data_IF_690608839612
#
_entry.id   IF_690608839612
#
_cell.length_a   1.000
_cell.length_b   1.000
_cell.length_c   1.000
_cell.angle_alpha   90.00
_cell.angle_beta   90.00
_cell.angle_gamma   90.00
#
_symmetry.space_group_name_H-M   'P 1'
#
loop_
_entity.id
_entity.type
_entity.pdbx_description
1 polymer ?
#
# COMPACT_ATOMS: atom_id res chain seq x y z
N UNK A 1 28.86 7.53 -30.93
CA UNK A 1 28.14 8.12 -28.98
C UNK A 1 26.51 7.68 -28.93
N UNK A 2 25.62 7.87 -29.80
CA UNK A 2 24.21 7.62 -29.34
C UNK A 2 24.52 6.56 -28.93
N UNK A 3 24.68 5.11 -29.19
CA UNK A 3 24.45 4.25 -28.19
C UNK A 3 24.88 4.22 -26.58
N UNK A 4 26.06 4.90 -26.63
CA UNK A 4 26.64 5.23 -24.86
C UNK A 4 25.54 6.52 -24.50
N UNK A 5 24.99 7.20 -24.99
CA UNK A 5 23.78 8.05 -24.22
C UNK A 5 22.52 7.53 -24.14
N UNK A 6 21.99 6.66 -25.11
CA UNK A 6 20.74 5.72 -24.92
C UNK A 6 21.11 4.86 -23.41
N UNK A 7 22.21 4.16 -23.29
CA UNK A 7 22.69 3.45 -22.03
C UNK A 7 22.29 4.15 -20.72
N UNK A 8 22.88 5.45 -20.78
CA UNK A 8 22.59 6.48 -19.50
C UNK A 8 21.47 6.65 -19.08
N UNK A 9 20.72 7.25 -20.45
CA UNK A 9 18.84 7.24 -20.44
C UNK A 9 18.30 6.10 -19.99
N UNK A 10 18.59 5.03 -20.20
CA UNK A 10 17.98 3.86 -19.51
C UNK A 10 18.62 3.61 -17.79
N UNK A 11 19.82 3.89 -17.75
CA UNK A 11 20.06 3.47 -16.17
C UNK A 11 19.60 4.39 -15.31
N UNK A 12 19.53 5.80 -15.74
CA UNK A 12 18.83 6.76 -15.02
C UNK A 12 17.20 6.50 -14.66
N UNK A 13 16.85 6.09 -15.71
CA UNK A 13 15.19 5.69 -16.24
C UNK A 13 15.11 4.80 -14.96
N UNK A 14 15.47 3.70 -15.04
CA UNK A 14 16.45 2.91 -13.85
C UNK A 14 16.29 3.24 -12.89
N UNK A 15 17.13 4.10 -12.13
CA UNK A 15 17.19 4.05 -11.11
C UNK A 15 16.05 5.20 -10.46
N UNK A 16 15.43 6.22 -11.03
CA UNK A 16 14.06 6.68 -10.72
C UNK A 16 13.10 6.02 -10.68
N UNK A 17 12.47 5.22 -11.18
CA UNK A 17 11.58 3.80 -10.99
C UNK A 17 12.15 3.47 -9.73
N UNK A 18 13.21 2.98 -9.68
CA UNK A 18 13.08 2.25 -8.10
C UNK A 18 13.26 2.94 -7.00
N UNK A 19 13.67 4.11 -7.27
CA UNK A 19 13.45 5.49 -5.90
C UNK A 19 11.84 5.34 -5.82
N UNK A 20 10.98 5.99 -7.05
CA UNK A 20 9.75 5.90 -7.06
C UNK A 20 8.97 4.92 -6.24
N UNK A 21 9.38 3.53 -6.49
CA UNK A 21 8.50 2.69 -6.05
C UNK A 21 9.26 2.79 -4.25
N UNK A 22 10.28 2.57 -4.47
CA UNK A 22 10.34 2.46 -2.69
C UNK A 22 9.56 3.48 -2.01
N UNK A 23 9.80 5.09 -2.50
CA UNK A 23 9.13 6.21 -1.79
C UNK A 23 7.31 5.55 -1.20
N UNK A 24 7.14 5.13 -2.60
CA UNK A 24 5.57 4.33 -2.14
C UNK A 24 5.18 3.27 -0.94
N UNK A 25 6.39 2.29 -1.16
CA UNK A 25 5.96 1.75 -0.17
C UNK A 25 6.32 2.03 0.99
N UNK A 26 7.44 3.21 1.47
CA UNK A 26 6.99 3.58 2.38
C UNK A 26 6.09 4.72 3.13
N UNK A 27 5.23 5.49 1.57
CA UNK A 27 3.87 5.78 2.28
C UNK A 27 3.28 4.74 2.96
N UNK A 28 2.77 3.34 1.78
CA UNK A 28 2.11 2.43 2.20
C UNK A 28 2.57 1.60 3.49
N UNK A 29 3.92 2.01 4.25
CA UNK A 29 3.93 1.19 5.45
C UNK A 29 3.54 2.56 6.41
N UNK A 30 3.79 3.67 6.33
CA UNK A 30 3.27 4.56 7.31
C UNK A 30 1.95 4.79 7.13
N UNK A 31 0.66 4.57 6.17
CA UNK A 31 -0.55 4.56 6.43
C UNK A 31 -0.66 3.12 7.33
N UNK A 32 0.01 2.10 6.83
CA UNK A 32 -0.29 0.61 7.70
C UNK A 32 -0.07 0.79 8.90
N UNK A 33 0.95 1.87 9.73
CA UNK A 33 1.07 1.94 10.99
C UNK A 33 0.28 2.97 11.57
N UNK A 34 -0.58 3.91 10.76
CA UNK A 34 -1.59 4.64 11.43
C UNK A 34 -2.81 3.48 11.55
N UNK A 35 -2.85 2.56 10.55
CA UNK A 35 -3.78 1.93 10.63
C UNK A 35 -4.39 0.82 12.06
N UNK A 36 -2.87 0.62 12.26
CA UNK A 36 -2.59 0.19 13.45
C UNK A 36 -3.08 0.66 14.85
N UNK A 37 -2.57 1.87 14.76
CA UNK A 37 -3.07 2.81 15.94
C UNK A 37 -3.99 2.90 16.40
N UNK A 38 -4.80 3.12 15.44
CA UNK A 38 -6.40 3.50 15.15
C UNK A 38 -7.33 1.91 15.55
N UNK A 39 -6.70 1.18 15.09
CA UNK A 39 -7.39 -0.22 15.29
C UNK A 39 -7.05 -0.62 17.24
N UNK A 40 -5.76 0.19 17.63
CA UNK A 40 -5.82 -0.33 19.10
C UNK A 40 -6.42 0.60 19.84
N UNK A 41 -6.36 2.24 19.28
CA UNK A 41 -7.48 3.05 20.26
C UNK A 41 -9.05 2.59 20.11
N UNK A 42 -9.71 2.26 19.05
CA UNK A 42 -10.91 1.89 19.23
C UNK A 42 -11.21 0.61 20.30
N UNK A 43 -9.45 -0.22 20.69
CA UNK A 43 -9.68 -1.46 21.99
C UNK A 43 -10.27 -0.78 22.98
N UNK A 44 -9.74 0.74 23.31
CA UNK A 44 -8.93 1.06 24.40
C UNK A 44 -9.99 1.83 25.12
N UNK A 45 -10.85 2.36 23.95
CA UNK A 45 -11.91 4.25 24.34
C UNK A 45 -12.64 3.87 23.10
N UNK A 46 -13.96 4.78 23.63
CA UNK A 46 -15.07 4.83 22.93
C UNK A 46 -16.22 3.99 22.80
N UNK A 47 -17.38 4.62 22.17
CA UNK A 47 -18.67 4.10 22.10
C UNK A 47 -18.70 3.82 20.54
N UNK A 48 -20.09 3.65 19.86
CA UNK A 48 -19.81 3.33 18.73
C UNK A 48 -19.89 4.29 17.55
N UNK A 49 -20.25 5.69 18.07
CA UNK A 49 -19.61 6.79 16.93
C UNK A 49 -18.14 6.65 16.78
N UNK A 50 -17.47 6.50 17.61
CA UNK A 50 -15.88 6.94 17.94
C UNK A 50 -15.52 5.60 17.20
N UNK A 51 -16.01 4.47 17.07
CA UNK A 51 -15.60 3.15 16.01
C UNK A 51 -16.16 3.28 14.85
N UNK A 52 -16.83 4.10 14.15
CA UNK A 52 -17.52 4.34 13.11
C UNK A 52 -15.97 5.06 12.23
N UNK A 53 -15.86 6.31 13.14
CA UNK A 53 -14.77 7.24 12.70
C UNK A 53 -13.91 6.36 11.92
N UNK A 54 -13.19 6.07 13.41
CA UNK A 54 -11.70 5.31 13.60
C UNK A 54 -12.19 4.31 12.03
N UNK A 55 -12.76 3.67 12.39
CA UNK A 55 -12.89 2.65 11.04
C UNK A 55 -12.34 2.73 10.38
N UNK A 56 -13.63 4.30 9.51
CA UNK A 56 -13.09 4.52 8.36
C UNK A 56 -11.83 5.02 7.97
N UNK A 57 -11.37 5.71 8.82
CA UNK A 57 -9.59 6.08 8.70
C UNK A 57 -8.85 4.56 8.70
N UNK A 58 -9.05 3.43 9.26
CA UNK A 58 -7.98 2.33 9.28
C UNK A 58 -8.63 1.78 7.61
N UNK A 59 -9.93 2.07 6.79
CA UNK A 59 -10.30 1.22 5.32
C UNK A 59 -9.61 2.52 4.82
N UNK A 60 -9.77 3.49 4.88
CA UNK A 60 -8.69 4.74 3.81
C UNK A 60 -7.46 4.39 3.81
N UNK A 61 -6.56 4.31 5.38
CA UNK A 61 -4.86 3.94 5.37
C UNK A 61 -4.75 2.83 4.66
N UNK A 62 -5.50 1.51 4.33
CA UNK A 62 -5.04 0.21 4.57
C UNK A 62 -5.10 0.38 3.02
N UNK A 63 -6.46 1.07 2.36
CA UNK A 63 -6.41 1.14 0.79
C UNK A 63 -5.49 2.12 0.08
N UNK A 64 -4.89 3.15 1.06
CA UNK A 64 -3.85 3.58 -0.03
C UNK A 64 -2.63 2.73 0.03
N UNK A 65 -2.54 2.20 1.51
CA UNK A 65 -0.95 1.33 1.23
C UNK A 65 -1.32 0.15 0.08
N UNK A 66 -2.40 -0.06 -0.50
CA UNK A 66 -2.80 -0.70 -1.52
C UNK A 66 -2.69 -0.58 -2.82
N UNK A 67 -2.73 1.26 -2.76
CA UNK A 67 -3.02 1.53 -4.10
C UNK A 67 -1.52 2.21 -4.61
N UNK A 68 -0.60 2.20 -2.90
CA UNK A 68 0.82 2.39 -3.24
C UNK A 68 1.33 0.85 -3.66
N UNK A 69 1.09 0.34 -3.14
CA UNK A 69 1.71 -0.82 -3.53
C UNK A 69 1.67 -1.35 -5.16
N UNK A 70 0.33 -0.84 -5.48
CA UNK A 70 0.16 -1.25 -7.17
C UNK A 70 0.82 -0.14 -8.15
N UNK A 71 0.40 1.15 -8.01
CA UNK A 71 1.19 1.82 -8.28
C UNK A 71 2.78 1.55 -8.86
N UNK A 72 3.09 1.47 -7.57
CA UNK A 72 5.58 1.06 -7.68
C UNK A 72 5.19 -0.16 -8.67
N UNK A 73 4.09 -0.86 -8.70
CA UNK A 73 4.45 -2.57 -9.78
C UNK A 73 4.06 -1.72 -11.35
N UNK A 74 3.12 -1.15 -11.04
CA UNK A 74 2.67 -0.35 -12.36
C UNK A 74 3.52 0.48 -13.08
N UNK A 75 4.44 1.05 -12.32
CA UNK A 75 6.03 2.00 -12.81
C UNK A 75 6.73 1.32 -13.17
N UNK A 76 6.47 0.28 -13.05
CA UNK A 76 7.57 -0.73 -13.84
C UNK A 76 6.81 -1.51 -15.31
N UNK A 77 6.53 -0.61 -16.03
CA UNK A 77 5.36 -1.23 -16.70
C UNK A 77 6.56 -0.50 -18.20
N UNK A 78 7.18 -2.04 -19.14
CA UNK A 78 7.76 -0.91 -20.28
C UNK A 78 8.71 -2.61 -21.09
N UNK A 79 9.48 -2.43 -21.53
CA UNK A 79 10.38 -3.51 -21.99
C UNK A 79 12.14 -3.99 -21.23
N UNK A 80 12.33 -2.49 -20.16
CA UNK A 80 13.54 -2.50 -19.58
C UNK A 80 13.26 -2.85 -18.17
N UNK A 81 12.85 -4.35 -18.17
CA UNK A 81 13.06 -4.96 -17.07
C UNK A 81 13.85 -6.09 -16.56
N UNK A 82 15.17 -5.26 -15.71
CA UNK A 82 16.37 -5.20 -15.36
C UNK A 82 16.22 -6.43 -13.83
N UNK A 83 17.10 -7.52 -14.01
CA UNK A 83 16.67 -8.46 -12.51
C UNK A 83 16.12 -7.83 -11.33
N UNK A 84 17.10 -6.91 -11.03
CA UNK A 84 16.78 -6.03 -9.76
C UNK A 84 14.99 -5.84 -9.52
N UNK A 85 14.73 -4.72 -10.76
CA UNK A 85 12.99 -4.24 -11.22
C UNK A 85 12.50 -5.52 -10.96
N UNK A 86 12.83 -6.61 -11.55
CA UNK A 86 11.94 -7.86 -12.01
C UNK A 86 11.49 -8.37 -10.11
N UNK A 87 13.08 -8.13 -9.17
CA UNK A 87 12.93 -8.75 -8.03
C UNK A 87 12.07 -7.48 -7.08
N UNK A 88 12.16 -6.55 -7.26
CA UNK A 88 11.18 -5.42 -6.46
C UNK A 88 10.27 -5.66 -7.03
N UNK A 89 9.37 -5.97 -8.23
CA UNK A 89 7.90 -6.18 -8.51
C UNK A 89 7.43 -7.52 -7.99
N UNK A 90 8.21 -8.24 -8.10
CA UNK A 90 7.75 -9.85 -7.16
C UNK A 90 7.44 -9.64 -5.63
N UNK A 91 8.58 -8.57 -4.85
CA UNK A 91 8.31 -8.36 -3.26
C UNK A 91 6.82 -7.55 -2.94
N UNK A 92 6.75 -6.38 -4.16
CA UNK A 92 5.75 -5.50 -3.73
C UNK A 92 4.37 -6.30 -4.45
N UNK A 93 4.54 -7.15 -5.31
CA UNK A 93 2.94 -8.01 -5.65
C UNK A 93 2.51 -8.76 -4.42
N UNK A 94 3.50 -9.27 -3.85
CA UNK A 94 3.45 -9.91 -2.27
C UNK A 94 2.64 -8.60 -1.10
N UNK A 95 3.12 -7.66 -1.05
CA UNK A 95 2.74 -6.73 -0.19
C UNK A 95 1.34 -6.21 -0.78
N UNK A 96 0.86 -6.23 -1.37
CA UNK A 96 -0.26 -5.93 -2.28
C UNK A 96 -1.07 -6.64 -1.83
N UNK A 97 -1.05 -8.14 -2.41
CA UNK A 97 -1.68 -9.22 -1.98
C UNK A 97 -1.75 -9.24 -0.98
N UNK A 98 -1.39 -9.10 0.85
CA UNK A 98 -1.16 -9.09 1.74
C UNK A 98 -2.48 -7.95 2.37
N UNK A 99 -2.15 -6.58 1.95
CA UNK A 99 -2.64 -5.54 2.27
C UNK A 99 -3.91 -5.90 1.44
N UNK A 100 -4.40 -6.41 0.35
CA UNK A 100 -5.83 -6.51 -0.26
C UNK A 100 -6.10 -8.08 0.56
N UNK A 101 -5.64 -8.42 1.20
CA UNK A 101 -6.25 -9.47 2.37
C UNK A 101 -6.68 -8.84 3.75
N UNK A 102 -5.74 -7.52 3.87
CA UNK A 102 -6.02 -7.13 5.08
C UNK A 102 -7.52 -6.24 5.09
N UNK A 103 -7.25 -5.58 3.95
CA UNK A 103 -8.26 -4.86 3.42
C UNK A 103 -9.42 -5.47 3.93
N UNK A 104 -10.17 -6.37 3.68
CA UNK A 104 -11.03 -7.56 3.16
C UNK A 104 -11.45 -8.10 4.78
N UNK A 105 -10.34 -8.13 5.65
CA UNK A 105 -11.02 -8.80 6.96
C UNK A 105 -11.13 -7.16 7.74
N UNK A 106 -10.22 -6.28 7.19
CA UNK A 106 -10.95 -4.52 8.33
C UNK A 106 -12.56 -4.78 7.48
N UNK A 107 -12.70 -4.32 6.20
CA UNK A 107 -14.15 -4.56 5.73
C UNK A 107 -15.01 -5.19 6.62
N UNK A 108 -14.80 -6.43 6.51
CA UNK A 108 -15.62 -7.47 7.39
C UNK A 108 -16.20 -7.54 8.60
N UNK A 109 -15.05 -6.99 9.50
CA UNK A 109 -15.18 -6.57 10.96
C UNK A 109 -15.78 -5.78 11.14
N UNK A 110 -15.28 -3.89 10.37
CA UNK A 110 -16.49 -3.28 10.35
C UNK A 110 -17.79 -3.44 10.20
N UNK A 111 -18.30 -4.60 9.00
CA UNK A 111 -19.63 -4.79 8.47
C UNK A 111 -20.46 -5.65 9.67
N UNK A 112 -19.25 -6.69 10.51
CA UNK A 112 -19.71 -7.67 11.40
C UNK A 112 -20.09 -6.43 12.71
N UNK A 113 -19.47 -5.39 13.27
CA UNK A 113 -20.01 -4.18 14.30
C UNK A 113 -20.85 -3.85 14.20
N UNK A 114 -21.40 -3.20 12.92
CA UNK A 114 -22.53 -2.24 12.56
C UNK A 114 -23.53 -3.64 12.66
N UNK A 115 -23.85 -4.82 12.49
CA UNK A 115 -24.89 -5.60 12.14
C UNK A 115 -24.78 -6.18 13.69
N UNK A 116 -23.63 -6.10 14.99
CA UNK A 116 -23.89 -6.45 15.79
C UNK A 116 -24.86 -5.52 16.59
N UNK A 117 -24.55 -4.16 16.41
CA UNK A 117 -24.45 -2.88 17.49
C UNK A 117 -25.68 -1.95 16.56
N UNK A 118 -26.43 -2.53 15.82
CA UNK A 118 -27.65 -2.76 14.96
C UNK A 118 -28.82 -2.10 16.42
N UNK A 119 -29.53 -0.40 16.28
CA UNK A 119 -30.39 -0.24 17.38
C UNK A 119 -31.59 -0.80 16.87
#
# INVERSE_FOLDING_TARGET
MEVASNFKDVEGRSHQDISDCLDQINDGVDNLAQSIIELRRMNQEGGDSDFTWRMSNVETWVSAALTDATTCVDGFSGRDMGQLKATIKGKVLNVAQVTSNALALVNRFAARHRATNKP
#
